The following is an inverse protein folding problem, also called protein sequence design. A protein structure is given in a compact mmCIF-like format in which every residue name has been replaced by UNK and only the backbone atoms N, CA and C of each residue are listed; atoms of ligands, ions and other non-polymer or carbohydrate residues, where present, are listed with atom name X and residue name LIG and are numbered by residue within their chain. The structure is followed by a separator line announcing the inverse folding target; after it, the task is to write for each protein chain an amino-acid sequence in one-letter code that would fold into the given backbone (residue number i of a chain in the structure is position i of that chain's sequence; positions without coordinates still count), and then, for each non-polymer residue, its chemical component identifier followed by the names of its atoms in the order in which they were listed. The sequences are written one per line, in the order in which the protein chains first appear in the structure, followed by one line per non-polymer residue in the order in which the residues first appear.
data_IF_219676526646
#
_entry.id   IF_219676526646
#
_cell.length_a   1.000
_cell.length_b   1.000
_cell.length_c   1.000
_cell.angle_alpha   90.00
_cell.angle_beta   90.00
_cell.angle_gamma   90.00
#
_symmetry.space_group_name_H-M   'P 1'
#
loop_
_entity.id
_entity.type
_entity.pdbx_description
1 polymer ?
#
# COMPACT_ATOMS: atom_id res chain seq x y z
N UNK A 1 -66.06 45.18 37.28
CA UNK A 1 -66.69 45.53 38.61
C UNK A 1 -65.70 45.94 39.20
N UNK A 2 -65.53 46.72 40.10
CA UNK A 2 -64.04 47.62 41.00
C UNK A 2 -64.59 46.56 42.37
N UNK A 3 -63.89 45.53 42.86
CA UNK A 3 -64.62 45.46 43.91
C UNK A 3 -63.31 46.41 45.14
N UNK A 4 -63.98 47.16 46.13
CA UNK A 4 -63.47 47.85 46.81
C UNK A 4 -63.79 47.06 48.31
N UNK A 5 -62.00 46.56 48.33
CA UNK A 5 -61.81 45.96 49.27
C UNK A 5 -61.95 46.90 50.53
N UNK A 6 -62.74 46.31 51.38
CA UNK A 6 -62.73 47.48 53.03
C UNK A 6 -61.46 47.06 53.77
N UNK A 7 -60.33 48.31 53.79
CA UNK A 7 -58.97 48.24 54.62
C UNK A 7 -59.14 48.23 55.54
N UNK A 8 -59.38 47.70 56.66
CA UNK A 8 -59.19 47.47 57.75
C UNK A 8 -57.48 47.08 57.95
N UNK A 9 -56.89 48.50 57.76
CA UNK A 9 -55.51 48.75 58.22
C UNK A 9 -55.28 48.92 59.92
N UNK A 10 -54.86 47.69 60.03
CA UNK A 10 -54.46 48.05 61.77
C UNK A 10 -53.23 48.67 61.74
N UNK A 11 -53.03 50.33 62.83
CA UNK A 11 -52.44 51.39 62.86
C UNK A 11 -51.93 50.89 63.98
N UNK A 12 -50.12 51.22 63.91
CA UNK A 12 -48.95 50.94 64.69
C UNK A 12 -48.79 51.31 66.16
N UNK A 13 -49.03 50.04 66.51
CA UNK A 13 -49.13 50.12 68.23
C UNK A 13 -47.90 51.15 68.87
N UNK A 14 -47.93 52.33 68.85
CA UNK A 14 -46.31 53.07 69.06
C UNK A 14 -47.35 53.84 69.00
N UNK A 15 -46.80 55.43 70.61
CA UNK A 15 -47.26 56.50 71.15
C UNK A 15 -47.24 56.94 69.84
N UNK A 16 -48.38 58.02 69.13
CA UNK A 16 -48.31 58.86 67.82
C UNK A 16 -47.75 58.44 66.69
N UNK A 17 -47.64 57.00 66.48
CA UNK A 17 -47.54 57.09 65.32
C UNK A 17 -49.42 56.32 64.61
N UNK A 18 -49.81 56.84 63.55
CA UNK A 18 -50.90 56.52 63.09
C UNK A 18 -50.20 55.62 61.29
N UNK A 19 -49.38 55.07 61.26
CA UNK A 19 -49.03 54.57 60.39
C UNK A 19 -49.49 53.25 60.08
N UNK A 20 -50.03 52.69 58.37
CA UNK A 20 -51.01 51.48 58.59
C UNK A 20 -49.49 50.02 58.45
N UNK A 21 -50.15 49.06 59.34
CA UNK A 21 -48.99 47.89 59.55
C UNK A 21 -48.81 47.07 58.22
N UNK A 22 -48.25 46.90 57.63
CA UNK A 22 -48.27 45.80 56.94
C UNK A 22 -48.68 44.62 57.15
N UNK A 23 -49.57 43.68 56.45
CA UNK A 23 -49.85 42.88 56.83
C UNK A 23 -49.22 41.57 55.49
N UNK A 24 -48.08 41.26 56.13
CA UNK A 24 -47.60 40.04 55.59
C UNK A 24 -48.16 38.94 55.37
N UNK A 25 -47.54 37.99 53.86
CA UNK A 25 -48.95 36.77 53.59
C UNK A 25 -48.42 36.22 54.00
N UNK A 26 -47.65 35.94 55.13
CA UNK A 26 -47.70 34.28 55.97
C UNK A 26 -48.15 33.98 57.02
N UNK A 27 -48.84 32.80 57.22
CA UNK A 27 -49.95 32.34 58.19
C UNK A 27 -49.16 32.66 59.25
N UNK A 28 -49.62 33.97 59.97
CA UNK A 28 -49.28 33.69 61.56
C UNK A 28 -50.06 34.93 62.16
N UNK A 29 -49.85 35.48 63.23
CA UNK A 29 -49.81 36.93 63.98
C UNK A 29 -49.75 37.81 63.43
N UNK A 30 -50.40 38.90 62.87
CA UNK A 30 -50.11 39.67 62.26
C UNK A 30 -48.62 40.95 63.32
N UNK A 31 -48.08 41.42 62.70
CA UNK A 31 -47.10 42.58 63.07
C UNK A 31 -48.37 43.34 64.02
N UNK A 32 -47.45 43.70 65.54
CA UNK A 32 -47.63 44.92 66.21
C UNK A 32 -47.60 46.22 65.50
N UNK A 33 -46.41 46.36 64.98
CA UNK A 33 -45.67 47.97 64.33
C UNK A 33 -45.47 47.62 62.67
N UNK A 34 -45.29 49.28 62.42
CA UNK A 34 -45.23 49.52 61.02
C UNK A 34 -43.46 49.04 60.46
N UNK A 35 -43.03 49.34 59.53
CA UNK A 35 -41.70 48.73 58.71
C UNK A 35 -40.60 49.93 59.30
N UNK A 36 -41.07 50.92 60.11
CA UNK A 36 -39.96 51.55 60.93
C UNK A 36 -39.39 50.70 62.03
N UNK A 37 -37.60 51.01 61.80
CA UNK A 37 -37.10 50.30 62.82
C UNK A 37 -37.28 50.92 64.03
N UNK A 38 -37.31 51.92 64.26
CA UNK A 38 -37.94 53.14 65.18
C UNK A 38 -38.87 51.99 66.28
N UNK A 39 -39.86 51.40 65.56
CA UNK A 39 -41.08 50.91 66.15
C UNK A 39 -41.36 50.15 66.42
N UNK A 40 -40.38 49.56 67.56
CA UNK A 40 -40.54 48.37 68.57
C UNK A 40 -41.14 48.37 69.84
N UNK A 41 -41.60 46.80 69.96
CA UNK A 41 -42.52 46.71 71.08
C UNK A 41 -41.55 47.28 72.64
N UNK A 42 -40.21 47.38 72.37
CA UNK A 42 -39.40 48.20 73.79
C UNK A 42 -39.18 49.50 73.49
N UNK A 43 -39.18 49.77 72.56
CA UNK A 43 -39.19 51.19 72.30
C UNK A 43 -40.94 51.96 72.79
N UNK A 44 -41.83 51.12 71.88
CA UNK A 44 -42.85 51.65 72.48
C UNK A 44 -43.33 51.81 74.09
N UNK A 45 -43.07 50.35 74.56
CA UNK A 45 -42.96 50.83 76.03
C UNK A 45 -42.18 51.79 76.61
N UNK A 46 -40.98 52.18 76.19
CA UNK A 46 -39.77 53.07 76.99
C UNK A 46 -40.37 54.43 76.67
N UNK A 47 -40.98 54.72 75.60
CA UNK A 47 -42.31 56.04 75.17
C UNK A 47 -43.40 55.93 76.17
N UNK A 48 -43.89 55.47 76.45
CA UNK A 48 -45.30 55.05 77.32
C UNK A 48 -44.25 55.34 78.38
N UNK A 49 -43.30 54.97 79.16
CA UNK A 49 -42.99 55.36 80.39
C UNK A 49 -42.06 56.52 80.53
N UNK A 50 -41.58 57.18 79.23
CA UNK A 50 -41.60 58.54 79.52
C UNK A 50 -42.67 59.24 79.66
N UNK A 51 -43.91 58.92 78.53
CA UNK A 51 -44.75 60.18 79.00
C UNK A 51 -45.94 59.70 80.66
N UNK A 52 -45.06 58.65 80.68
CA UNK A 52 -46.20 58.43 82.69
C UNK A 52 -45.31 59.39 83.59
N UNK A 53 -43.77 59.38 83.19
CA UNK A 53 -43.04 60.37 83.81
C UNK A 53 -43.98 62.37 83.65
N UNK A 54 -43.51 62.28 82.77
CA UNK A 54 -44.04 63.44 82.00
C UNK A 54 -45.32 64.08 82.61
N UNK A 55 -46.03 63.01 82.56
CA UNK A 55 -48.16 63.05 82.72
C UNK A 55 -47.86 62.94 84.76
N UNK A 56 -47.02 62.65 85.14
CA UNK A 56 -46.91 62.45 86.70
C UNK A 56 -45.84 63.87 86.95
N UNK A 57 -45.23 64.34 86.57
CA UNK A 57 -44.79 65.61 86.45
C UNK A 57 -45.65 66.87 86.05
N UNK A 58 -46.42 66.39 85.63
CA UNK A 58 -47.72 67.85 84.94
C UNK A 58 -48.98 67.68 85.80
N UNK A 59 -49.07 67.45 86.18
CA UNK A 59 -50.50 67.09 87.50
C UNK A 59 -50.48 68.11 88.35
N UNK A 60 -51.25 68.75 88.23
CA UNK A 60 -50.96 70.19 89.86
C UNK A 60 -51.77 69.93 90.64
N UNK A 61 -51.14 70.56 91.86
CA UNK A 61 -51.83 69.90 93.03
C UNK A 61 -52.97 70.19 93.44
N UNK A 62 -54.04 68.85 94.14
CA UNK A 62 -55.72 69.37 94.30
C UNK A 62 -55.47 68.21 95.63
N UNK A 63 -55.70 68.95 96.71
CA UNK A 63 -56.74 68.29 97.74
C UNK A 63 -56.35 66.61 98.31
N UNK A 64 -56.43 66.86 99.56
CA UNK A 64 -56.67 66.31 100.91
C UNK A 64 -55.39 65.79 102.17
N UNK A 65 -55.67 66.85 103.45
CA UNK A 65 -56.60 67.06 104.38
C UNK A 65 -57.11 66.01 105.58
N UNK A 66 -55.86 66.08 106.33
CA UNK A 66 -56.35 65.63 107.85
C UNK A 66 -55.62 64.44 108.45
N UNK A 67 -55.85 64.84 109.64
CA UNK A 67 -56.15 65.72 110.85
C UNK A 67 -55.18 65.69 111.96
N UNK A 68 -55.08 66.63 112.93
CA UNK A 68 -54.60 67.30 113.97
C UNK A 68 -55.47 67.98 114.80
N UNK A 69 -55.68 67.90 115.94
CA UNK A 69 -55.35 68.73 117.03
C UNK A 69 -54.71 68.42 118.80
N UNK A 70 -54.51 69.38 119.56
CA UNK A 70 -53.29 69.47 120.35
C UNK A 70 -54.63 70.22 121.96
N UNK A 71 -53.56 71.01 122.82
CA UNK A 71 -54.34 70.51 124.22
C UNK A 71 -55.15 72.10 124.89
N UNK A 72 -55.53 72.07 126.26
CA UNK A 72 -55.17 73.61 126.54
C UNK A 72 -54.01 73.75 127.80
N UNK A 73 -53.93 74.64 128.27
CA UNK A 73 -53.81 75.29 129.52
C UNK A 73 -53.73 76.18 129.89
N UNK A 74 -53.87 76.31 131.35
CA UNK A 74 -53.81 77.99 131.95
C UNK A 74 -54.82 78.95 132.34
N UNK A 75 -54.82 79.80 133.51
CA UNK A 75 -54.34 80.71 133.60
C UNK A 75 -56.51 81.69 134.47
N UNK A 76 -56.03 81.46 136.37
CA UNK A 76 -56.26 82.72 136.90
C UNK A 76 -57.73 83.91 136.70
N UNK A 77 -58.58 84.03 138.35
CA UNK A 77 -58.35 85.16 138.45
C UNK A 77 -58.79 85.80 139.99
N UNK A 78 -58.30 86.80 140.69
CA UNK A 78 -59.15 87.83 141.46
C UNK A 78 -59.82 88.86 141.31
N UNK A 79 -60.66 89.59 141.79
CA UNK A 79 -60.74 90.24 142.83
C UNK A 79 -61.95 91.13 143.42
N UNK A 80 -61.81 90.80 144.82
CA UNK A 80 -62.18 92.27 145.88
C UNK A 80 -63.36 92.34 145.42
N UNK A 81 -64.69 93.01 146.86
CA UNK A 81 -64.81 93.82 147.70
C UNK A 81 -65.70 94.35 147.70
N UNK A 82 -66.35 94.21 148.64
CA UNK A 82 -67.93 95.70 149.44
C UNK A 82 -69.31 94.77 149.50
N UNK A 83 -69.97 95.27 150.30
CA UNK A 83 -70.11 95.94 151.37
C UNK A 83 -71.84 95.81 152.35
N UNK A 84 -71.84 96.16 153.67
CA UNK A 84 -72.76 96.03 154.44
C UNK A 84 -73.96 96.22 154.53
N UNK A 85 -75.17 96.01 155.43
CA UNK A 85 -75.21 94.76 156.82
C UNK A 85 -76.40 94.15 156.82
N UNK A 86 -76.15 93.24 157.70
CA UNK A 86 -77.53 92.32 158.40
C UNK A 86 -78.58 91.62 157.47
N UNK A 87 -77.92 91.48 156.21
CA UNK A 87 -79.00 90.20 155.61
C UNK A 87 -78.07 89.43 154.73
N UNK A 88 -76.37 89.76 154.61
CA UNK A 88 -76.11 88.32 154.30
C UNK A 88 -75.08 87.48 154.91
N UNK A 89 -75.45 87.52 156.25
CA UNK A 89 -75.19 86.22 157.20
C UNK A 89 -75.66 85.02 157.27
N UNK A 90 -77.42 84.97 156.51
CA UNK A 90 -77.93 84.10 156.11
C UNK A 90 -77.18 83.16 154.64
N UNK A 91 -76.97 84.38 153.77
CA UNK A 91 -76.79 84.19 152.51
C UNK A 91 -75.18 83.55 152.44
N UNK A 92 -73.97 84.07 152.93
CA UNK A 92 -72.80 83.59 153.63
C UNK A 92 -73.23 82.10 154.32
N UNK A 93 -74.21 81.90 155.23
CA UNK A 93 -74.26 80.46 155.38
C UNK A 93 -74.33 79.51 154.62
N UNK A 94 -75.51 80.22 153.89
CA UNK A 94 -76.08 79.06 152.96
C UNK A 94 -75.20 78.94 151.85
N UNK A 95 -74.32 79.69 151.56
CA UNK A 95 -72.84 79.85 150.55
C UNK A 95 -71.96 78.88 151.26
N UNK A 96 -71.39 79.37 152.22
CA UNK A 96 -70.84 78.34 152.97
C UNK A 96 -71.14 76.81 153.27
N UNK A 97 -72.54 76.78 153.60
CA UNK A 97 -73.04 75.15 153.41
C UNK A 97 -72.97 74.80 151.93
N UNK A 98 -73.13 75.30 150.80
CA UNK A 98 -72.91 75.40 149.74
C UNK A 98 -71.75 74.61 148.92
N UNK A 99 -70.88 75.74 149.50
CA UNK A 99 -69.43 75.32 149.49
C UNK A 99 -69.19 73.91 150.34
N UNK A 100 -69.28 74.11 151.50
CA UNK A 100 -69.26 72.74 152.20
C UNK A 100 -69.72 71.74 151.64
N UNK A 101 -70.96 71.30 150.80
CA UNK A 101 -71.53 70.75 150.38
C UNK A 101 -70.40 70.25 148.94
N UNK A 102 -70.70 71.10 148.21
CA UNK A 102 -69.49 70.77 146.40
C UNK A 102 -68.29 70.63 147.37
N UNK A 103 -67.44 71.08 148.41
CA UNK A 103 -65.86 70.31 148.84
C UNK A 103 -66.33 68.99 149.61
N UNK A 104 -67.42 68.62 149.84
CA UNK A 104 -67.64 67.18 150.20
C UNK A 104 -67.84 66.11 149.41
N UNK A 105 -68.99 67.01 148.25
CA UNK A 105 -69.03 66.43 146.84
C UNK A 105 -67.68 65.96 146.28
N UNK A 106 -66.81 66.82 146.03
CA UNK A 106 -65.34 66.71 145.53
C UNK A 106 -64.64 65.79 146.39
N UNK A 107 -64.58 65.64 148.04
CA UNK A 107 -63.76 65.01 148.23
C UNK A 107 -64.64 63.50 148.44
N UNK A 108 -65.77 63.42 148.32
CA UNK A 108 -66.39 61.83 148.06
C UNK A 108 -66.10 61.53 146.77
N UNK A 109 -66.32 62.33 145.30
CA UNK A 109 -65.45 61.88 144.38
C UNK A 109 -64.10 61.86 144.20
N UNK A 110 -63.58 62.28 145.20
CA UNK A 110 -61.73 62.12 144.99
C UNK A 110 -61.91 60.91 146.01
N UNK A 111 -62.56 60.57 146.94
CA UNK A 111 -62.20 59.09 147.50
C UNK A 111 -63.01 58.49 146.40
N UNK A 112 -63.93 58.42 146.01
CA UNK A 112 -64.67 57.26 145.62
C UNK A 112 -63.75 56.77 143.89
N UNK A 113 -62.57 58.16 143.56
CA UNK A 113 -61.85 57.81 142.41
C UNK A 113 -61.07 56.88 143.15
N UNK A 114 -60.04 57.39 144.25
CA UNK A 114 -59.21 56.69 144.89
C UNK A 114 -60.09 55.39 145.43
N UNK A 115 -61.07 54.93 145.78
CA UNK A 115 -61.41 53.71 145.83
C UNK A 115 -61.81 52.45 144.68
N UNK A 116 -62.25 53.31 143.44
CA UNK A 116 -62.22 52.49 142.33
C UNK A 116 -61.24 52.44 142.01
N UNK A 117 -59.47 53.41 141.94
CA UNK A 117 -58.48 53.00 141.83
C UNK A 117 -57.63 51.79 142.64
N UNK A 118 -57.86 51.75 144.03
CA UNK A 118 -56.90 50.71 144.99
C UNK A 118 -58.67 49.73 144.48
N UNK A 119 -59.49 49.66 144.24
CA UNK A 119 -60.63 48.94 143.63
C UNK A 119 -59.66 47.84 142.41
N UNK A 120 -59.35 49.01 141.45
CA UNK A 120 -58.66 48.25 140.35
C UNK A 120 -57.85 47.45 140.50
N UNK A 121 -57.00 48.05 141.54
CA UNK A 121 -54.93 47.75 142.18
C UNK A 121 -55.31 46.29 142.74
N UNK A 122 -56.17 46.04 143.88
CA UNK A 122 -56.60 45.41 145.01
C UNK A 122 -57.45 44.22 144.32
N UNK A 123 -58.47 44.54 143.36
CA UNK A 123 -59.10 43.55 142.15
C UNK A 123 -58.20 42.14 142.12
N UNK A 124 -57.94 41.41 142.23
CA UNK A 124 -57.39 39.97 142.06
C UNK A 124 -58.17 39.75 140.85
N UNK A 125 -59.07 39.58 140.20
CA UNK A 125 -59.99 39.64 138.75
C UNK A 125 -59.42 40.59 137.39
N UNK A 126 -59.01 41.60 137.77
CA UNK A 126 -58.01 42.63 137.21
C UNK A 126 -56.37 42.75 137.47
N UNK A 127 -55.79 41.98 138.13
CA UNK A 127 -54.78 41.46 138.14
C UNK A 127 -54.11 40.24 137.18
N UNK A 128 -55.66 39.47 137.42
CA UNK A 128 -55.68 37.87 137.15
C UNK A 128 -55.85 38.22 135.48
N UNK A 129 -56.63 39.59 135.23
CA UNK A 129 -56.83 39.54 133.52
C UNK A 129 -55.93 39.93 132.95
N UNK A 130 -54.77 41.17 133.56
CA UNK A 130 -53.63 41.92 133.15
C UNK A 130 -52.60 40.53 132.87
N UNK A 131 -52.63 39.36 134.02
CA UNK A 131 -51.56 38.25 133.76
C UNK A 131 -51.86 37.51 132.40
N UNK A 132 -53.59 37.22 132.50
CA UNK A 132 -54.07 36.35 131.04
C UNK A 132 -53.41 37.25 129.70
N UNK A 133 -53.62 38.54 129.86
CA UNK A 133 -53.71 39.22 128.47
C UNK A 133 -52.05 39.37 128.30
N UNK A 134 -51.63 39.25 129.08
CA UNK A 134 -49.70 38.97 129.00
C UNK A 134 -49.51 37.55 128.52
N UNK A 135 -49.97 36.89 129.09
CA UNK A 135 -50.04 35.39 128.63
C UNK A 135 -50.18 35.22 127.49
N UNK A 136 -51.17 35.50 127.18
CA UNK A 136 -52.02 35.40 125.49
C UNK A 136 -50.71 36.30 124.72
N UNK A 137 -50.72 37.45 125.00
CA UNK A 137 -49.27 38.28 124.04
C UNK A 137 -48.18 37.35 123.99
N UNK A 138 -47.35 37.01 125.16
CA UNK A 138 -46.55 36.31 124.63
C UNK A 138 -46.79 34.81 124.20
N UNK A 139 -47.57 34.11 124.17
CA UNK A 139 -47.91 33.14 123.28
C UNK A 139 -48.12 33.41 122.20
N UNK A 140 -48.99 34.79 121.94
CA UNK A 140 -48.93 35.20 120.11
C UNK A 140 -47.45 35.41 119.49
N UNK A 141 -46.93 36.40 120.26
CA UNK A 141 -45.47 36.45 119.77
C UNK A 141 -44.42 35.35 119.74
N UNK A 142 -44.48 34.33 120.96
CA UNK A 142 -43.95 32.89 120.34
C UNK A 142 -44.39 32.06 119.04
N UNK A 143 -45.62 32.13 118.63
CA UNK A 143 -46.36 31.57 117.87
C UNK A 143 -45.72 32.21 116.62
N UNK A 144 -45.68 34.10 116.41
CA UNK A 144 -45.08 34.61 115.36
C UNK A 144 -43.95 34.16 115.18
N UNK A 145 -43.43 34.02 116.12
CA UNK A 145 -41.54 33.80 116.27
C UNK A 145 -41.06 32.62 115.68
N UNK A 146 -42.18 31.54 116.24
CA UNK A 146 -42.12 30.34 115.87
C UNK A 146 -42.26 30.36 113.99
N UNK A 147 -43.55 30.76 113.53
CA UNK A 147 -43.97 30.20 112.25
C UNK A 147 -43.02 31.12 111.30
N UNK A 148 -42.08 32.74 112.24
CA UNK A 148 -41.29 33.19 111.01
C UNK A 148 -39.72 32.20 110.85
N UNK A 149 -39.59 31.35 112.09
CA UNK A 149 -38.82 30.59 111.72
C UNK A 149 -38.81 28.93 110.95
N UNK A 150 -40.05 28.50 110.93
CA UNK A 150 -40.43 27.54 110.24
C UNK A 150 -40.00 28.10 108.72
N UNK A 151 -40.80 29.25 108.58
CA UNK A 151 -40.59 30.34 107.40
C UNK A 151 -39.74 30.49 106.97
N UNK A 152 -38.33 30.68 107.56
CA UNK A 152 -36.95 30.54 107.26
C UNK A 152 -36.53 29.33 106.71
N UNK A 153 -36.69 28.71 107.85
CA UNK A 153 -36.63 26.95 107.54
C UNK A 153 -37.04 26.50 106.30
N UNK A 154 -38.14 26.77 105.61
CA UNK A 154 -38.60 26.57 104.33
C UNK A 154 -38.10 27.31 103.33
N UNK A 155 -37.55 28.47 103.21
CA UNK A 155 -37.33 29.32 102.37
C UNK A 155 -35.54 28.63 102.16
N UNK A 156 -35.21 28.44 103.11
CA UNK A 156 -33.37 27.66 103.36
C UNK A 156 -33.55 26.22 102.61
N UNK A 157 -34.72 25.27 102.84
CA UNK A 157 -35.01 24.01 102.08
C UNK A 157 -35.29 24.25 100.87
N UNK A 158 -36.22 25.50 100.45
CA UNK A 158 -36.36 25.81 99.05
C UNK A 158 -35.26 26.07 98.41
N UNK A 159 -34.41 26.95 99.05
CA UNK A 159 -33.01 27.70 98.16
C UNK A 159 -32.09 26.47 97.80
N UNK A 160 -31.66 25.35 99.15
CA UNK A 160 -31.31 24.21 99.31
C UNK A 160 -31.37 23.58 97.47
N UNK A 161 -33.05 23.34 97.24
CA UNK A 161 -33.62 22.31 96.66
C UNK A 161 -33.20 23.17 95.01
N UNK A 162 -33.39 24.46 95.24
CA UNK A 162 -33.07 25.10 93.60
C UNK A 162 -31.56 25.26 93.29
N UNK A 163 -30.73 25.32 94.35
CA UNK A 163 -29.30 24.63 94.28
C UNK A 163 -28.80 23.39 93.14
N UNK A 164 -29.57 22.55 94.13
CA UNK A 164 -29.51 21.27 93.83
C UNK A 164 -29.71 20.78 92.25
N UNK A 165 -31.11 21.38 92.32
CA UNK A 165 -31.90 21.13 90.48
C UNK A 165 -30.69 21.94 89.72
N UNK A 166 -30.08 23.29 89.79
CA UNK A 166 -28.95 24.14 89.15
C UNK A 166 -27.83 22.96 89.04
N UNK A 167 -27.20 22.51 90.59
CA UNK A 167 -26.15 21.95 89.90
C UNK A 167 -26.51 20.87 89.30
N UNK A 168 -27.27 19.97 89.09
CA UNK A 168 -27.70 19.04 88.70
C UNK A 168 -28.14 19.26 87.25
N UNK A 169 -28.71 20.17 86.78
CA UNK A 169 -29.01 20.78 85.57
C UNK A 169 -27.20 21.36 84.82
N UNK A 170 -26.69 21.78 85.60
CA UNK A 170 -25.53 22.21 85.21
C UNK A 170 -24.43 20.72 84.62
N UNK A 171 -23.83 19.71 85.62
CA UNK A 171 -24.32 18.44 85.61
C UNK A 171 -24.30 17.81 84.03
N UNK A 172 -25.71 17.67 84.02
CA UNK A 172 -26.29 17.41 82.56
C UNK A 172 -26.00 18.05 81.77
N UNK A 173 -25.31 19.72 81.84
CA UNK A 173 -25.22 19.83 80.52
C UNK A 173 -23.92 20.02 79.74
N UNK A 174 -23.15 19.63 80.78
CA UNK A 174 -21.34 19.63 80.75
C UNK A 174 -21.75 18.03 80.06
N UNK A 175 -22.21 16.99 81.00
CA UNK A 175 -22.52 15.73 80.57
C UNK A 175 -23.05 15.97 78.87
N UNK A 176 -24.14 16.25 78.35
CA UNK A 176 -24.81 16.60 77.32
C UNK A 176 -23.15 17.13 76.36
N UNK A 177 -22.59 18.75 77.00
CA UNK A 177 -21.52 18.93 76.06
C UNK A 177 -20.39 17.89 75.53
N UNK A 178 -20.05 17.16 76.37
CA UNK A 178 -18.83 16.04 76.50
C UNK A 178 -19.27 15.10 75.44
N UNK A 179 -20.78 14.73 75.75
CA UNK A 179 -21.29 14.12 74.57
C UNK A 179 -21.28 14.73 72.94
N UNK A 180 -21.70 15.58 72.72
CA UNK A 180 -21.59 16.00 71.95
C UNK A 180 -20.21 16.37 71.03
N UNK A 181 -19.02 16.69 71.92
CA UNK A 181 -17.37 17.10 71.65
C UNK A 181 -17.22 15.30 71.18
N UNK A 182 -17.74 14.46 71.75
CA UNK A 182 -16.96 12.69 71.09
C UNK A 182 -17.86 12.90 69.76
N UNK A 183 -19.10 13.23 69.77
CA UNK A 183 -19.88 12.75 68.17
C UNK A 183 -19.20 13.10 67.21
N UNK A 184 -19.34 14.36 67.33
CA UNK A 184 -18.07 15.38 66.26
C UNK A 184 -16.85 15.08 65.79
N UNK A 185 -16.24 14.45 66.95
CA UNK A 185 -14.87 14.39 66.49
C UNK A 185 -14.59 12.65 66.17
N UNK A 186 -15.57 11.69 66.70
CA UNK A 186 -15.76 9.98 65.77
C UNK A 186 -16.10 10.59 64.45
N UNK A 187 -17.15 12.00 64.34
CA UNK A 187 -17.44 12.61 63.13
C UNK A 187 -16.16 13.06 61.78
N UNK A 188 -15.63 13.90 62.40
CA UNK A 188 -14.22 14.36 62.16
C UNK A 188 -13.51 13.10 61.55
N UNK A 189 -12.87 11.90 62.48
CA UNK A 189 -12.20 11.24 61.84
C UNK A 189 -12.91 10.24 60.84
N UNK A 190 -14.35 9.72 61.20
CA UNK A 190 -15.07 8.79 59.89
C UNK A 190 -15.32 9.53 58.69
N UNK A 191 -15.06 10.93 58.87
CA UNK A 191 -14.73 12.10 57.15
C UNK A 191 -13.45 11.87 56.51
N UNK A 192 -12.50 12.11 57.76
CA UNK A 192 -10.88 11.72 57.51
C UNK A 192 -11.00 10.12 56.61
N UNK A 193 -11.22 9.88 57.18
CA UNK A 193 -11.24 8.32 56.67
C UNK A 193 -11.37 7.79 55.53
N UNK A 194 -13.33 8.21 55.61
CA UNK A 194 -13.74 8.14 54.11
C UNK A 194 -12.91 8.80 53.17
N UNK A 195 -12.05 10.02 53.13
CA UNK A 195 -11.38 10.80 52.41
C UNK A 195 -10.40 10.47 51.76
N UNK A 196 -9.16 9.87 53.21
CA UNK A 196 -8.01 9.15 52.49
C UNK A 196 -8.57 7.50 51.88
N UNK A 197 -9.49 6.58 52.09
CA UNK A 197 -10.19 5.53 51.10
C UNK A 197 -10.83 6.20 49.62
N UNK A 198 -11.08 6.86 49.83
CA UNK A 198 -11.73 7.54 48.42
C UNK A 198 -10.05 8.19 47.84
N UNK A 199 -9.12 8.60 48.22
CA UNK A 199 -8.26 9.57 47.75
C UNK A 199 -7.27 8.09 47.21
N UNK A 200 -7.30 7.39 47.72
CA UNK A 200 -6.38 5.77 47.41
C UNK A 200 -6.71 4.97 46.37
N UNK A 201 -8.63 5.26 46.45
CA UNK A 201 -9.06 4.62 45.44
C UNK A 201 -9.01 5.56 43.68
N UNK A 202 -8.87 6.79 43.93
CA UNK A 202 -8.45 7.55 43.06
C UNK A 202 -7.17 6.77 42.34
N UNK A 203 -6.49 7.28 43.37
CA UNK A 203 -4.91 7.05 42.80
C UNK A 203 -4.52 5.54 42.14
N UNK A 204 -5.55 4.38 42.95
CA UNK A 204 -5.36 3.07 41.76
C UNK A 204 -6.13 3.35 40.92
N UNK A 205 -6.93 4.17 40.22
CA UNK A 205 -7.69 4.22 39.09
C UNK A 205 -6.84 4.89 38.18
N UNK A 206 -6.02 5.67 38.65
CA UNK A 206 -4.93 6.21 37.89
C UNK A 206 -4.18 5.35 37.62
N UNK A 207 -3.70 4.64 38.38
CA UNK A 207 -2.60 3.59 38.33
C UNK A 207 -2.85 2.34 37.22
N UNK A 208 -4.50 2.36 37.49
CA UNK A 208 -4.68 1.29 36.48
C UNK A 208 -5.39 1.86 34.81
N UNK A 209 -5.48 3.00 34.93
CA UNK A 209 -5.28 3.71 33.86
C UNK A 209 -4.58 3.89 32.58
N UNK A 210 -3.38 4.53 33.63
CA UNK A 210 -1.96 4.52 33.59
C UNK A 210 -1.51 3.04 32.86
N UNK A 211 -1.57 2.11 33.24
CA UNK A 211 -0.97 0.71 33.00
C UNK A 211 -1.72 -0.18 31.63
N UNK A 212 -3.16 0.43 31.63
CA UNK A 212 -4.64 0.31 30.51
C UNK A 212 -3.56 1.19 29.58
N UNK A 213 -3.34 2.46 29.13
CA UNK A 213 -2.63 3.27 28.31
C UNK A 213 -1.63 2.88 28.30
N UNK A 214 -0.96 2.45 28.86
CA UNK A 214 0.54 1.64 28.09
C UNK A 214 0.62 -0.08 27.62
N UNK A 215 -0.05 -0.62 28.09
CA UNK A 215 -0.71 -1.90 27.67
C UNK A 215 -1.38 -1.24 26.19
N UNK A 216 -2.31 -0.79 26.08
CA UNK A 216 -2.45 -0.24 24.72
C UNK A 216 -1.63 0.28 23.74
N UNK A 217 -0.61 1.26 24.40
CA UNK A 217 0.44 1.73 23.28
C UNK A 217 1.79 1.06 23.08
N UNK A 218 1.72 -0.02 23.50
CA UNK A 218 2.59 -1.54 23.55
C UNK A 218 1.93 -2.63 22.30
N UNK A 219 0.74 -2.47 22.30
CA UNK A 219 -0.14 -3.80 21.81
C UNK A 219 -0.02 -2.74 20.18
N UNK A 220 -0.37 -1.75 20.00
CA UNK A 220 -0.32 -0.39 18.75
C UNK A 220 1.32 -0.70 18.38
N UNK A 221 2.47 -0.45 19.10
CA UNK A 221 3.56 -0.96 18.91
C UNK A 221 3.80 -2.20 18.12
N UNK A 222 3.35 -2.97 18.76
CA UNK A 222 3.75 -4.30 18.53
C UNK A 222 2.77 -4.49 16.91
N UNK A 223 1.46 -4.08 16.76
CA UNK A 223 0.71 -4.32 15.58
C UNK A 223 1.32 -3.20 14.27
N UNK A 224 1.71 -2.56 14.46
CA UNK A 224 2.96 -1.14 13.90
C UNK A 224 4.12 -2.10 13.05
N UNK A 225 4.75 -2.47 13.98
CA UNK A 225 5.69 -3.51 13.85
C UNK A 225 5.41 -4.86 13.01
N UNK A 226 4.44 -5.93 12.77
CA UNK A 226 4.19 -6.91 11.91
C UNK A 226 3.77 -6.14 11.06
N UNK A 227 2.71 -4.61 11.03
CA UNK A 227 2.42 -4.29 9.25
C UNK A 227 3.51 -3.99 8.36
N UNK A 228 4.47 -3.42 9.33
CA UNK A 228 6.28 -3.02 8.68
C UNK A 228 6.51 -4.60 8.11
N UNK A 229 7.25 -5.39 9.02
CA UNK A 229 7.62 -6.97 8.31
C UNK A 229 6.85 -7.71 7.51
N UNK A 230 5.51 -7.60 7.46
CA UNK A 230 4.55 -7.90 6.68
C UNK A 230 5.24 -6.90 5.23
N UNK A 231 4.58 -5.81 4.86
CA UNK A 231 5.18 -5.17 3.92
C UNK A 231 6.65 -5.13 3.78
N UNK A 232 7.88 -5.54 4.09
CA UNK A 232 8.88 -6.15 3.88
C UNK A 232 8.96 -7.32 3.03
N UNK A 233 7.92 -7.92 4.03
CA UNK A 233 8.08 -8.85 3.37
C UNK A 233 7.26 -9.71 1.89
N UNK A 234 6.37 -8.50 1.72
CA UNK A 234 5.50 -8.41 0.82
C UNK A 234 6.44 -7.69 -0.69
N UNK A 235 7.01 -6.84 -0.21
CA UNK A 235 8.20 -6.15 -1.02
C UNK A 235 8.86 -6.96 -1.68
N UNK A 236 10.23 -8.16 -0.91
CA UNK A 236 10.78 -8.64 -0.75
C UNK A 236 10.44 -9.79 -1.80
N UNK A 237 9.40 -10.39 -1.45
CA UNK A 237 8.37 -11.40 -2.40
C UNK A 237 8.11 -11.07 -3.72
N UNK A 238 7.67 -9.81 -4.14
CA UNK A 238 7.59 -9.28 -5.14
C UNK A 238 8.76 -8.57 -5.89
N UNK A 239 10.11 -8.73 -5.60
CA UNK A 239 11.09 -7.97 -6.51
C UNK A 239 11.58 -9.24 -6.48
N UNK A 240 11.29 -10.58 -5.93
CA UNK A 240 12.14 -11.97 -6.30
C UNK A 240 11.04 -12.66 -7.47
N UNK A 241 9.91 -12.63 -7.36
CA UNK A 241 8.99 -12.84 -8.66
C UNK A 241 9.49 -12.08 -9.84
N UNK A 242 9.53 -10.57 -9.64
CA UNK A 242 10.13 -9.89 -10.83
C UNK A 242 11.35 -10.16 -11.15
N UNK A 243 12.53 -10.41 -11.03
CA UNK A 243 13.71 -11.38 -10.78
C UNK A 243 13.40 -12.29 -11.89
N UNK A 244 12.86 -13.42 -11.20
CA UNK A 244 12.51 -14.63 -12.09
C UNK A 244 11.30 -14.55 -13.14
N UNK A 245 10.97 -13.77 -13.38
CA UNK A 245 10.17 -13.26 -14.56
C UNK A 245 11.11 -12.59 -15.71
N UNK A 246 11.75 -11.69 -15.31
CA UNK A 246 13.24 -11.39 -15.82
C UNK A 246 13.74 -12.17 -16.24
N UNK A 247 14.64 -13.19 -15.41
CA UNK A 247 15.25 -14.12 -15.76
C UNK A 247 14.46 -15.02 -17.06
N UNK A 248 13.25 -15.47 -16.51
CA UNK A 248 12.63 -16.05 -17.79
C UNK A 248 12.34 -16.08 -18.61
N UNK A 249 12.21 -14.68 -19.03
CA UNK A 249 12.00 -13.50 -20.01
C UNK A 249 13.22 -13.67 -20.89
N UNK A 250 13.91 -13.92 -20.37
CA UNK A 250 15.69 -13.75 -21.35
C UNK A 250 16.06 -15.13 -21.46
N UNK A 251 15.66 -16.16 -20.78
CA UNK A 251 15.97 -17.31 -20.77
C UNK A 251 15.28 -17.50 -22.31
N UNK A 252 13.76 -17.33 -22.09
CA UNK A 252 13.26 -17.84 -23.00
C UNK A 252 13.82 -17.36 -24.58
N UNK A 253 13.77 -15.79 -24.44
CA UNK A 253 14.66 -14.78 -25.35
C UNK A 253 15.65 -15.51 -26.15
N UNK A 254 16.47 -15.93 -25.82
CA UNK A 254 18.01 -16.71 -25.94
C UNK A 254 17.20 -17.94 -26.40
N UNK A 255 16.69 -18.74 -26.00
CA UNK A 255 15.94 -20.55 -26.58
C UNK A 255 15.42 -19.45 -27.93
N UNK A 256 14.77 -18.63 -27.97
CA UNK A 256 14.25 -18.50 -29.37
C UNK A 256 14.85 -18.07 -30.21
N UNK A 257 16.18 -17.03 -29.90
CA UNK A 257 17.35 -16.80 -30.74
C UNK A 257 18.24 -18.00 -31.36
N UNK A 258 17.58 -19.13 -30.38
CA UNK A 258 19.22 -20.20 -30.65
C UNK A 258 17.74 -20.91 -31.61
N UNK A 259 16.85 -21.24 -31.65
CA UNK A 259 15.43 -21.94 -32.36
C UNK A 259 15.55 -21.16 -33.56
N UNK A 260 15.74 -19.86 -33.54
CA UNK A 260 16.05 -19.24 -34.84
C UNK A 260 17.01 -19.04 -35.61
N UNK A 261 18.25 -18.86 -34.96
CA UNK A 261 19.54 -19.62 -35.95
C UNK A 261 19.85 -20.95 -36.05
N UNK A 262 19.39 -21.81 -35.48
CA UNK A 262 18.82 -23.30 -35.88
C UNK A 262 18.35 -23.28 -37.30
N UNK A 263 17.12 -23.04 -37.35
CA UNK A 263 16.28 -22.87 -38.27
C UNK A 263 16.93 -22.27 -39.95
N UNK A 264 17.63 -21.23 -39.75
CA UNK A 264 18.18 -20.62 -40.46
C UNK A 264 19.40 -21.26 -41.06
N UNK A 265 20.24 -21.85 -39.97
CA UNK A 265 21.47 -23.03 -40.29
C UNK A 265 20.48 -24.53 -41.30
N UNK A 266 19.54 -24.09 -41.12
CA UNK A 266 18.91 -25.69 -41.58
C UNK A 266 18.33 -25.48 -43.28
N UNK A 267 17.99 -23.99 -43.32
CA UNK A 267 17.24 -23.46 -44.52
C UNK A 267 18.55 -23.32 -45.18
N UNK A 268 20.00 -22.83 -44.82
CA UNK A 268 20.47 -22.48 -45.16
C UNK A 268 21.38 -24.30 -45.99
N UNK A 269 21.56 -24.94 -45.15
CA UNK A 269 21.99 -25.99 -45.40
C UNK A 269 21.00 -26.77 -46.70
N UNK A 270 20.06 -26.80 -46.23
CA UNK A 270 19.00 -27.27 -47.29
C UNK A 270 18.94 -26.36 -48.30
N UNK A 271 19.25 -25.37 -48.96
CA UNK A 271 19.35 -24.44 -50.20
C UNK A 271 20.59 -24.76 -50.74
N UNK A 272 21.85 -24.96 -50.29
CA UNK A 272 23.23 -25.93 -50.65
C UNK A 272 23.35 -27.32 -51.01
N UNK A 273 22.37 -27.75 -50.06
CA UNK A 273 22.06 -29.06 -50.48
C UNK A 273 21.09 -29.38 -52.52
N UNK A 274 20.16 -28.72 -52.47
CA UNK A 274 19.39 -28.25 -53.36
C UNK A 274 20.52 -27.62 -54.87
N UNK A 275 20.86 -26.40 -54.52
CA UNK A 275 21.96 -25.86 -55.31
C UNK A 275 22.82 -27.04 -55.82
N UNK A 276 23.80 -27.75 -55.29
CA UNK A 276 24.62 -29.23 -55.17
C UNK A 276 23.80 -29.93 -55.76
N UNK A 277 22.34 -30.46 -56.16
CA UNK A 277 21.78 -31.36 -56.97
C UNK A 277 21.19 -30.48 -57.94
N UNK A 278 21.23 -30.02 -58.26
CA UNK A 278 20.56 -28.97 -59.42
C UNK A 278 22.20 -28.91 -60.18
N UNK A 279 23.51 -28.73 -59.54
CA UNK A 279 24.75 -28.73 -60.22
C UNK A 279 24.88 -29.94 -60.57
N UNK A 280 24.37 -31.19 -59.93
CA UNK A 280 24.76 -32.32 -59.92
C UNK A 280 23.61 -33.02 -61.28
N UNK A 281 22.20 -32.30 -61.17
CA UNK A 281 21.78 -32.78 -62.26
C UNK A 281 22.19 -32.10 -63.60
N UNK A 282 22.34 -31.03 -63.65
CA UNK A 282 23.02 -30.07 -64.96
C UNK A 282 24.35 -30.85 -65.04
N UNK A 283 25.17 -31.36 -64.27
CA UNK A 283 26.56 -31.94 -64.78
C UNK A 283 25.87 -33.24 -65.74
N UNK A 284 25.34 -33.98 -64.93
CA UNK A 284 24.81 -35.26 -65.49
C UNK A 284 24.55 -35.42 -66.71
N UNK A 285 23.52 -34.22 -67.06
CA UNK A 285 22.55 -33.87 -68.45
C UNK A 285 23.63 -33.44 -69.18
N UNK A 286 24.57 -32.71 -69.12
CA UNK A 286 25.76 -32.27 -69.81
C UNK A 286 26.62 -33.34 -70.08
N UNK A 287 27.05 -34.32 -69.84
CA UNK A 287 27.40 -35.46 -69.39
C UNK A 287 26.89 -36.65 -70.65
N UNK A 288 25.64 -36.55 -70.51
CA UNK A 288 24.65 -36.79 -71.08
C UNK A 288 24.43 -36.87 -72.99
N UNK A 289 24.17 -35.20 -72.80
CA UNK A 289 24.00 -34.58 -73.75
C UNK A 289 25.12 -34.68 -74.81
N UNK A 290 26.74 -34.64 -73.94
CA UNK A 290 28.68 -34.86 -74.70
C UNK A 290 28.33 -36.12 -75.34
N UNK A 291 27.76 -37.35 -74.51
CA UNK A 291 27.95 -39.16 -74.86
C UNK A 291 26.96 -39.16 -75.64
N UNK A 292 25.75 -38.18 -75.59
CA UNK A 292 25.20 -38.58 -77.25
C UNK A 292 25.71 -38.03 -78.12
N UNK A 293 26.49 -36.49 -78.57
CA UNK A 293 27.13 -36.15 -79.21
C UNK A 293 28.50 -37.06 -79.81
N UNK A 294 29.21 -37.90 -78.79
CA UNK A 294 30.22 -38.22 -79.22
C UNK A 294 29.44 -39.85 -79.41
N UNK A 295 28.55 -40.26 -79.71
CA UNK A 295 28.09 -41.45 -79.93
C UNK A 295 27.40 -41.25 -81.77
N UNK A 296 26.68 -39.54 -81.61
CA UNK A 296 26.48 -39.52 -83.05
C UNK A 296 27.74 -38.64 -84.15
N UNK A 297 28.59 -38.61 -83.45
CA UNK A 297 29.76 -38.43 -83.87
C UNK A 297 30.65 -39.39 -84.66
N UNK A 298 30.17 -40.55 -83.43
CA UNK A 298 30.86 -41.83 -83.51
C UNK A 298 30.78 -42.66 -85.11
N UNK A 299 29.06 -42.23 -85.10
CA UNK A 299 28.23 -43.46 -86.38
C UNK A 299 28.54 -42.60 -87.04
N UNK A 300 28.49 -41.73 -87.77
CA UNK A 300 29.59 -40.38 -88.84
C UNK A 300 30.28 -40.86 -89.25
N UNK A 301 31.66 -40.99 -88.01
CA UNK A 301 32.58 -41.53 -88.70
C UNK A 301 32.82 -42.97 -89.00
N UNK A 302 32.22 -43.96 -88.43
CA UNK A 302 31.65 -44.88 -88.75
C UNK A 302 31.15 -45.14 -90.25
N UNK A 303 29.97 -44.17 -90.29
CA UNK A 303 29.52 -44.40 -91.93
C UNK A 303 30.78 -43.48 -92.73
N UNK A 304 31.18 -42.55 -92.14
CA UNK A 304 32.43 -42.53 -93.17
C UNK A 304 33.75 -43.07 -94.04
N UNK A 305 33.87 -43.79 -92.66
CA UNK A 305 35.14 -44.79 -93.08
C UNK A 305 34.61 -46.07 -93.74
N UNK A 306 33.13 -46.65 -94.23
CA UNK A 306 32.14 -47.44 -94.60
C UNK A 306 32.34 -46.95 -95.95
N UNK A 307 32.08 -45.84 -96.21
CA UNK A 307 31.64 -44.83 -97.40
C UNK A 307 33.13 -45.07 -98.26
N UNK A 308 34.14 -44.68 -97.37
CA UNK A 308 35.69 -44.83 -97.62
C UNK A 308 36.17 -46.44 -98.36
N UNK A 309 35.96 -47.29 -97.62
CA UNK A 309 36.16 -48.54 -97.76
C UNK A 309 35.41 -49.25 -99.01
N UNK A 310 34.03 -48.81 -99.12
CA UNK A 310 33.35 -49.40 -99.97
C UNK A 310 33.98 -48.14 -101.65
N UNK A 311 34.72 -47.11 -101.80
CA UNK A 311 35.37 -46.67 -101.96
C UNK A 311 36.36 -47.06 -102.56
N UNK A 312 37.60 -47.36 -102.06
CA UNK A 312 38.53 -48.17 -101.99
C UNK A 312 38.39 -49.51 -102.46
N UNK A 313 37.41 -50.15 -102.12
CA UNK A 313 37.23 -51.53 -102.84
C UNK A 313 36.54 -51.21 -104.32
N UNK A 314 35.29 -50.54 -104.60
CA UNK A 314 35.77 -49.70 -106.07
C UNK A 314 37.21 -49.55 -106.74
N UNK A 315 37.62 -48.37 -106.68
CA UNK A 315 39.06 -48.30 -106.79
C UNK A 315 39.44 -49.32 -107.35
N UNK A 316 39.71 -50.36 -106.40
CA UNK A 316 40.67 -51.48 -106.50
C UNK A 316 39.75 -52.83 -107.58
N UNK A 317 38.36 -52.78 -108.08
CA UNK A 317 37.75 -53.60 -108.30
C UNK A 317 37.86 -52.30 -109.82
N UNK A 318 38.37 -51.54 -110.16
CA UNK A 318 38.22 -50.97 -111.54
C UNK A 318 39.31 -51.07 -111.96
N UNK A 319 40.78 -50.96 -110.74
CA UNK A 319 42.38 -50.65 -111.56
C UNK A 319 42.23 -52.74 -111.96
N UNK A 320 42.01 -53.50 -111.20
CA UNK A 320 41.72 -55.01 -111.31
C UNK A 320 41.15 -55.35 -112.85
N UNK A 321 40.40 -54.79 -112.82
CA UNK A 321 39.11 -54.73 -114.01
C UNK A 321 40.05 -53.74 -115.23
N UNK A 322 40.81 -53.20 -115.13
CA UNK A 322 41.70 -52.36 -116.04
C UNK A 322 42.74 -53.10 -116.32
N UNK A 323 43.32 -53.78 -115.43
CA UNK A 323 44.86 -54.56 -115.27
C UNK A 323 44.45 -55.74 -115.86
N UNK A 324 43.19 -56.24 -116.17
CA UNK A 324 42.52 -57.16 -117.14
C UNK A 324 42.40 -56.93 -118.35
N UNK A 325 41.79 -56.01 -118.61
CA UNK A 325 41.96 -55.40 -119.99
C UNK A 325 43.03 -55.27 -120.77
N UNK A 326 44.13 -54.92 -120.09
CA UNK A 326 45.77 -54.60 -120.19
C UNK A 326 45.93 -55.95 -120.19
N UNK A 327 46.17 -57.04 -119.65
CA UNK A 327 46.74 -58.06 -119.69
C UNK A 327 45.98 -58.34 -121.55
N UNK A 328 44.29 -58.83 -121.39
CA UNK A 328 43.80 -59.19 -122.30
C UNK A 328 44.16 -58.34 -123.44
N UNK A 329 44.33 -57.20 -123.78
CA UNK A 329 45.13 -56.88 -124.55
C UNK A 329 46.27 -57.32 -125.47
N UNK A 330 47.39 -57.28 -124.43
CA UNK A 330 48.77 -57.71 -124.58
C UNK A 330 48.23 -59.41 -124.81
N UNK A 331 47.89 -60.06 -124.52
CA UNK A 331 47.65 -61.45 -124.65
C UNK A 331 47.02 -61.40 -126.31
N UNK A 332 46.43 -60.85 -126.99
CA UNK A 332 45.81 -60.32 -128.11
C UNK A 332 46.66 -59.82 -129.10
N UNK A 333 47.67 -58.67 -128.36
CA UNK A 333 48.78 -58.37 -129.73
C UNK A 333 49.96 -59.73 -129.43
N UNK A 334 50.15 -60.49 -128.75
CA UNK A 334 50.96 -61.44 -128.84
C UNK A 334 50.33 -62.86 -129.55
N UNK A 335 49.35 -62.92 -129.38
CA UNK A 335 48.73 -64.07 -130.38
C UNK A 335 48.57 -63.30 -132.16
N UNK A 336 48.29 -62.11 -132.05
CA UNK A 336 48.45 -61.52 -133.23
C UNK A 336 50.03 -61.58 -134.27
N UNK A 337 50.88 -61.39 -133.29
CA UNK A 337 52.44 -61.55 -133.21
C UNK A 337 52.88 -62.90 -134.10
N UNK A 338 52.30 -64.11 -132.54
CA UNK A 338 52.58 -65.00 -133.55
C UNK A 338 51.84 -65.83 -134.69
N UNK A 339 50.77 -65.27 -135.17
CA UNK A 339 49.87 -65.59 -136.32
C UNK A 339 50.80 -65.00 -137.54
N UNK A 340 51.07 -63.71 -137.20
CA UNK A 340 52.24 -62.97 -138.09
C UNK A 340 53.25 -63.39 -138.42
N UNK A 341 54.03 -64.03 -137.34
CA UNK A 341 54.79 -64.77 -137.36
C UNK A 341 55.06 -66.27 -138.12
N UNK A 342 54.08 -66.68 -138.12
CA UNK A 342 53.84 -68.36 -138.31
C UNK A 342 53.58 -67.64 -140.08
N UNK A 343 52.51 -67.07 -140.60
CA UNK A 343 52.73 -66.29 -141.91
C UNK A 343 53.73 -66.26 -142.55
N UNK A 344 54.56 -65.66 -141.72
CA UNK A 344 55.72 -65.21 -142.52
C UNK A 344 56.76 -66.33 -142.50
N UNK A 345 57.29 -67.20 -141.52
CA UNK A 345 57.71 -68.47 -141.91
C UNK A 345 56.85 -69.43 -142.90
N UNK A 346 55.55 -69.61 -143.37
CA UNK A 346 55.02 -70.07 -144.03
C UNK A 346 55.52 -69.49 -145.95
N UNK A 347 55.22 -68.42 -145.46
CA UNK A 347 55.85 -67.47 -146.92
C UNK A 347 57.35 -67.46 -147.38
N UNK A 348 57.67 -67.85 -146.17
CA UNK A 348 59.57 -67.82 -146.42
C UNK A 348 59.60 -68.84 -147.00
N UNK A 349 59.01 -70.29 -146.39
CA UNK A 349 59.23 -71.52 -146.87
C UNK A 349 58.57 -71.76 -147.83
N UNK A 350 57.26 -71.35 -148.73
CA UNK A 350 57.19 -71.70 -149.75
C UNK A 350 58.11 -70.56 -151.07
N UNK A 351 58.75 -69.84 -150.78
CA UNK A 351 59.91 -68.78 -151.22
C UNK A 351 61.00 -69.88 -151.79
N UNK A 352 61.07 -70.74 -150.20
CA UNK A 352 62.69 -71.52 -150.60
C UNK A 352 62.32 -72.71 -151.44
N UNK A 353 60.98 -73.04 -151.59
CA UNK A 353 60.93 -74.42 -152.09
C UNK A 353 60.62 -74.09 -153.51
N UNK A 354 60.27 -72.89 -154.01
CA UNK A 354 60.31 -72.23 -154.93
C UNK A 354 61.59 -71.91 -156.31
N UNK A 355 62.53 -71.56 -155.14
CA UNK A 355 64.35 -71.49 -155.59
C UNK A 355 64.95 -72.98 -155.39
N UNK A 356 64.51 -73.66 -154.72
CA UNK A 356 65.00 -75.25 -155.07
C UNK A 356 64.09 -75.85 -156.04
N UNK A 357 63.03 -75.38 -156.43
CA UNK A 357 62.47 -76.06 -157.98
C UNK A 357 63.24 -75.31 -158.98
N UNK A 358 63.89 -73.85 -158.82
CA UNK A 358 64.41 -73.07 -159.94
C UNK A 358 65.54 -73.91 -159.72
N UNK A 359 65.93 -74.17 -158.89
CA UNK A 359 67.71 -74.46 -159.01
C UNK A 359 67.52 -76.47 -159.74
N UNK A 360 66.75 -77.07 -159.65
CA UNK A 360 66.21 -78.36 -159.86
C UNK A 360 66.12 -78.25 -161.68
N UNK A 361 65.47 -77.51 -161.74
CA UNK A 361 65.05 -77.13 -162.98
C UNK A 361 66.57 -76.37 -164.15
N UNK A 362 67.43 -76.07 -163.27
CA UNK A 362 68.23 -75.44 -164.23
C UNK A 362 69.89 -76.67 -163.80
N UNK A 363 69.38 -77.56 -162.98
CA UNK A 363 70.41 -78.60 -163.02
C UNK A 363 69.78 -79.24 -164.46
N UNK A 364 68.97 -79.52 -164.73
CA UNK A 364 67.89 -80.59 -165.58
C UNK A 364 68.29 -80.05 -166.94
N UNK A 365 68.35 -78.62 -166.88
CA UNK A 365 68.60 -77.81 -168.23
C UNK A 365 70.07 -77.94 -168.52
N UNK A 366 71.35 -77.62 -167.55
CA UNK A 366 72.72 -78.13 -167.70
C UNK A 366 72.79 -79.55 -168.18
N UNK A 367 72.85 -80.37 -167.49
CA UNK A 367 72.65 -81.97 -167.84
C UNK A 367 72.46 -82.14 -169.27
N UNK A 368 71.02 -81.69 -169.76
CA UNK A 368 70.68 -81.59 -170.94
C UNK A 368 71.40 -81.11 -172.12
N UNK A 369 72.11 -80.10 -171.98
CA UNK A 369 73.15 -79.11 -172.50
C UNK A 369 74.74 -79.91 -172.86
N UNK A 370 74.98 -80.48 -171.88
CA UNK A 370 76.26 -81.22 -171.43
C UNK A 370 76.19 -82.49 -172.11
N UNK A 371 75.15 -83.06 -172.32
CA UNK A 371 74.65 -84.38 -172.87
C UNK A 371 74.89 -84.13 -174.62
N UNK A 372 74.17 -83.04 -174.91
CA UNK A 372 73.94 -82.13 -176.49
C UNK A 372 75.56 -81.45 -177.03
N UNK A 373 76.71 -81.13 -176.11
CA UNK A 373 77.52 -81.02 -176.58
C UNK A 373 78.61 -81.81 -176.45
N UNK A 374 78.69 -83.26 -175.73
CA UNK A 374 79.37 -84.57 -176.07
C UNK A 374 78.72 -84.77 -177.32
N UNK A 375 77.43 -84.95 -177.85
CA UNK A 375 77.13 -85.64 -178.82
C UNK A 375 77.79 -84.55 -179.86
N UNK A 376 77.88 -83.19 -180.50
CA UNK A 376 78.00 -82.64 -181.16
C UNK A 376 79.65 -82.43 -180.71
N UNK A 377 80.52 -82.35 -179.87
CA UNK A 377 82.22 -83.01 -179.86
C UNK A 377 82.29 -84.65 -180.54
N UNK A 378 81.22 -85.32 -180.71
CA UNK A 378 82.24 -86.64 -181.60
C UNK A 378 82.00 -87.01 -182.46
N UNK A 379 80.97 -85.67 -183.08
CA UNK A 379 80.75 -85.45 -184.41
C UNK A 379 82.03 -84.27 -185.08
N UNK A 380 82.22 -83.52 -184.26
CA UNK A 380 83.81 -82.44 -184.56
C UNK A 380 84.86 -83.80 -184.84
N UNK A 381 85.22 -84.31 -183.82
CA UNK A 381 85.89 -85.36 -183.85
C UNK A 381 86.38 -86.46 -185.08
N UNK A 382 85.09 -86.77 -185.85
CA UNK A 382 85.12 -87.60 -187.55
C UNK A 382 85.39 -86.30 -188.17
N UNK A 383 85.25 -84.83 -187.67
CA UNK A 383 85.31 -83.65 -189.34
C UNK A 383 86.95 -83.23 -189.05
N UNK A 384 87.41 -83.58 -188.14
CA UNK A 384 88.93 -82.95 -188.09
C UNK A 384 89.99 -83.99 -188.40
N UNK A 385 89.49 -85.22 -188.64
CA UNK A 385 90.58 -86.24 -189.09
C UNK A 385 90.62 -86.03 -190.71
N UNK A 386 90.15 -85.21 -191.45
CA UNK A 386 90.23 -85.07 -193.12
C UNK A 386 90.48 -83.54 -193.49
N UNK A 387 90.81 -82.59 -192.31
CA UNK A 387 91.33 -81.34 -192.85
C UNK A 387 92.54 -81.15 -191.85
N UNK A 388 93.83 -81.49 -192.27
CA UNK A 388 95.00 -80.93 -192.41
C UNK A 388 94.73 -79.27 -193.00
N UNK A 389 95.93 -78.87 -192.23
CA UNK A 389 96.48 -77.26 -192.05
C UNK A 389 95.14 -76.20 -191.82
N UNK A 390 96.22 -75.11 -191.41
CA UNK A 390 95.48 -73.64 -191.33
C UNK A 390 95.58 -73.36 -189.31
N UNK A 391 96.61 -73.04 -189.00
CA UNK A 391 96.60 -71.70 -188.25
C UNK A 391 95.69 -71.97 -186.25
N UNK A 392 96.67 -71.88 -185.67
CA UNK A 392 97.03 -70.31 -185.13
C UNK A 392 95.78 -70.16 -183.92
N UNK A 393 96.24 -70.21 -182.42
CA UNK A 393 97.10 -69.41 -181.47
C UNK A 393 96.26 -68.24 -181.16
N UNK A 394 96.93 -67.74 -179.81
CA UNK A 394 96.58 -66.94 -178.81
C UNK A 394 95.48 -66.95 -177.58
N UNK A 395 96.16 -66.72 -176.16
CA UNK A 395 95.69 -66.00 -174.61
C UNK A 395 94.57 -65.84 -174.61
N UNK A 396 93.80 -66.34 -173.14
CA UNK A 396 93.58 -65.16 -172.34
C UNK A 396 91.85 -65.01 -171.75
N UNK A 397 92.17 -64.02 -170.76
CA UNK A 397 92.21 -63.39 -169.17
C UNK A 397 91.70 -63.33 -168.10
N UNK A 398 91.92 -63.62 -166.85
CA UNK A 398 91.57 -62.79 -165.68
C UNK A 398 90.27 -61.45 -165.21
N UNK A 399 90.05 -61.45 -164.44
CA UNK A 399 89.46 -59.80 -163.70
C UNK A 399 87.67 -60.34 -163.27
N UNK A 400 87.45 -59.64 -162.18
CA UNK A 400 88.22 -58.88 -160.43
C UNK A 400 86.58 -58.15 -159.85
N UNK A 401 86.85 -58.07 -158.15
CA UNK A 401 86.46 -57.45 -157.24
C UNK A 401 85.41 -56.56 -157.12
N UNK A 402 84.86 -56.52 -155.81
CA UNK A 402 84.79 -54.82 -155.18
C UNK A 402 82.73 -54.96 -154.91
N UNK A 403 82.76 -53.99 -153.74
CA UNK A 403 82.17 -53.17 -152.94
C UNK A 403 80.65 -53.43 -152.73
N UNK A 404 79.59 -52.35 -152.14
CA UNK A 404 79.73 -51.64 -151.27
C UNK A 404 78.84 -51.10 -150.14
N UNK A 405 78.47 -50.25 -148.94
CA UNK A 405 77.46 -50.17 -148.25
C UNK A 405 76.12 -49.17 -148.79
N UNK A 406 75.26 -48.37 -148.13
CA UNK A 406 74.85 -48.12 -147.04
C UNK A 406 74.16 -48.08 -146.45
N UNK A 407 73.52 -47.08 -145.35
CA UNK A 407 73.72 -46.02 -144.05
C UNK A 407 72.56 -45.38 -143.54
N UNK A 408 72.21 -45.54 -142.22
CA UNK A 408 71.72 -44.44 -141.30
C UNK A 408 70.02 -44.78 -140.65
N UNK A 409 69.51 -44.14 -139.40
CA UNK A 409 69.94 -42.89 -138.99
C UNK A 409 69.50 -43.01 -137.14
N UNK A 410 69.97 -42.33 -136.30
CA UNK A 410 69.55 -42.12 -134.53
C UNK A 410 68.20 -41.15 -134.74
N UNK A 411 67.37 -40.61 -133.31
CA UNK A 411 68.58 -40.64 -132.27
C UNK A 411 67.91 -40.77 -130.64
N UNK A 412 68.65 -40.56 -129.93
CA UNK A 412 68.75 -39.70 -128.35
C UNK A 412 67.76 -39.31 -127.55
N UNK A 413 67.77 -39.85 -126.62
CA UNK A 413 67.31 -39.04 -125.18
C UNK A 413 66.30 -39.34 -124.42
N UNK A 414 65.92 -39.39 -122.45
CA UNK A 414 67.58 -38.80 -121.95
C UNK A 414 67.01 -39.20 -120.51
N UNK A 415 67.94 -39.35 -119.51
CA UNK A 415 67.98 -38.85 -118.16
C UNK A 415 67.48 -38.71 -117.10
N UNK A 416 67.31 -38.62 -115.95
CA UNK A 416 67.10 -37.63 -115.01
C UNK A 416 66.94 -38.03 -113.21
N UNK A 417 67.33 -38.07 -112.36
CA UNK A 417 67.21 -38.47 -110.97
C UNK A 417 67.22 -38.18 -110.03
N UNK A 418 66.94 -38.98 -108.73
CA UNK A 418 67.74 -38.15 -107.03
C UNK A 418 67.09 -37.63 -106.19
N UNK A 419 67.00 -38.15 -104.65
CA UNK A 419 67.10 -37.56 -103.45
C UNK A 419 65.65 -37.21 -102.87
N UNK A 420 65.54 -37.46 -101.58
CA UNK A 420 65.74 -36.27 -100.37
C UNK A 420 64.24 -36.59 -99.83
N UNK A 421 64.54 -36.99 -98.20
CA UNK A 421 63.63 -36.62 -97.13
C UNK A 421 64.04 -35.17 -96.46
N UNK A 422 63.79 -34.59 -95.27
CA UNK A 422 63.70 -34.66 -93.99
C UNK A 422 62.64 -35.29 -92.70
N UNK A 423 63.02 -35.03 -92.06
CA UNK A 423 62.28 -34.81 -90.67
C UNK A 423 62.30 -33.36 -89.97
N UNK A 424 61.60 -33.45 -88.96
CA UNK A 424 61.50 -31.91 -87.84
C UNK A 424 59.94 -32.03 -87.07
N UNK A 425 59.55 -32.48 -86.02
CA UNK A 425 60.24 -32.34 -84.84
C UNK A 425 60.28 -30.54 -84.61
N UNK A 426 59.46 -30.01 -83.39
CA UNK A 426 59.27 -29.02 -82.74
C UNK A 426 57.97 -28.59 -83.00
N UNK A 427 57.20 -28.42 -81.70
CA UNK A 427 57.27 -28.43 -80.58
C UNK A 427 56.08 -27.01 -80.11
N UNK A 428 55.84 -27.64 -78.18
CA UNK A 428 54.56 -27.14 -77.59
C UNK A 428 53.47 -27.95 -77.40
#
# INVERSE_FOLDING_TARGET
MSAHASTDANTCNFPGCDRPVPRGSAPGRPPEYCDLPEHTRWRAWRERQRMQRDAAEQAPQEETSGSTPPPPGAAASEPAAGGAPVSDARLRADDLLTRFAVQAEQLTATLDAARRAFGTMTDPASAEAQVEAARLEAARRVAEADSARLEAENRRRQAEQERAAAQEATESAVAAAGAAERMADEAVTARQDSRVERDSALARAASLEAERDAAVAECNAGLADAERRVQEVERHSAAALEEERQRAQRELAETRQQAAAEQDRIRTALAEQNDAREQAEHRAARADSAAEHARARAADLAAERDRLSADVERLRADSEQERARMRSELDSQRAAAERGLAEARESAAERLAAVEDARSQATLRAERAEQQLDEALAELRRGRAADDAAENTVDGAADTAAEAAPSGKNPDGGAGPADGPPARSGGA
#
